data_IF_330488985405
#
_entry.id   IF_330488985405
#
_cell.length_a   1.000
_cell.length_b   1.000
_cell.length_c   1.000
_cell.angle_alpha   90.00
_cell.angle_beta   90.00
_cell.angle_gamma   90.00
#
_symmetry.space_group_name_H-M   'P 1'
#
loop_
_entity.id
_entity.type
_entity.pdbx_description
1 polymer ?
#
# COMPACT_ATOMS: atom_id res chain seq x y z
N UNK A 1 15.71 -1.34 1.33
CA UNK A 1 15.45 -0.16 1.31
C UNK A 1 13.81 -0.18 1.27
N UNK A 2 13.18 0.42 2.34
CA UNK A 2 11.59 0.58 2.91
C UNK A 2 10.82 1.25 2.04
N UNK A 3 9.90 1.65 0.86
CA UNK A 3 8.76 2.60 0.84
C UNK A 3 7.63 2.26 1.14
N UNK A 4 7.19 4.00 2.23
CA UNK A 4 6.07 3.87 2.88
C UNK A 4 5.36 4.38 2.03
N UNK A 5 4.03 4.49 1.61
CA UNK A 5 2.98 5.07 1.12
C UNK A 5 1.92 5.67 1.75
N UNK A 6 1.11 6.50 2.21
CA UNK A 6 0.06 6.54 2.28
C UNK A 6 -0.57 8.19 1.64
N UNK A 7 -2.08 7.67 1.34
CA UNK A 7 -2.50 8.89 0.81
C UNK A 7 -2.70 10.00 1.83
N UNK A 8 -2.57 10.11 2.67
CA UNK A 8 -3.07 11.39 3.53
C UNK A 8 -1.50 11.74 3.95
N UNK A 9 -1.67 13.09 3.94
CA UNK A 9 -0.30 14.10 3.89
C UNK A 9 0.16 13.58 5.85
N UNK A 10 -0.62 13.92 6.40
CA UNK A 10 -0.77 14.52 8.27
C UNK A 10 -0.05 12.96 8.37
N UNK A 11 -0.56 11.95 7.81
CA UNK A 11 0.39 10.53 8.52
C UNK A 11 1.59 10.32 7.87
N UNK A 12 2.06 10.88 6.36
CA UNK A 12 3.03 11.27 6.13
C UNK A 12 3.70 11.59 7.16
N UNK A 13 3.67 12.80 7.25
CA UNK A 13 4.31 13.60 7.99
C UNK A 13 4.54 12.85 9.88
N UNK A 14 3.79 12.61 10.18
CA UNK A 14 3.95 11.92 11.40
C UNK A 14 4.73 10.50 11.46
N UNK A 15 4.49 9.77 10.64
CA UNK A 15 5.52 8.80 10.01
C UNK A 15 6.84 9.15 9.81
N UNK A 16 6.85 10.29 9.06
CA UNK A 16 8.45 10.68 9.06
C UNK A 16 9.38 11.01 10.37
N UNK A 17 8.24 11.92 11.21
CA UNK A 17 8.94 12.16 12.73
C UNK A 17 8.97 11.60 14.07
N UNK A 18 8.51 10.01 13.86
CA UNK A 18 8.05 8.78 14.31
C UNK A 18 9.88 8.40 14.10
N UNK A 19 9.57 8.20 12.11
CA UNK A 19 10.72 7.10 11.85
C UNK A 19 12.34 7.97 12.63
N UNK A 20 11.84 9.45 12.49
CA UNK A 20 13.31 10.26 12.69
C UNK A 20 14.12 9.70 13.85
N UNK A 21 13.33 10.11 14.84
CA UNK A 21 13.66 9.06 16.05
C UNK A 21 14.46 7.75 16.19
N UNK A 22 14.54 6.88 15.28
CA UNK A 22 14.33 5.70 15.13
C UNK A 22 15.69 5.49 14.97
N UNK A 23 16.03 6.28 14.01
CA UNK A 23 17.43 6.68 13.50
C UNK A 23 17.53 5.55 11.89
N UNK A 24 15.82 5.35 11.58
CA UNK A 24 16.45 4.63 10.23
C UNK A 24 16.61 4.80 9.46
N UNK A 25 17.87 4.87 8.45
CA UNK A 25 18.32 5.01 7.30
C UNK A 25 17.64 4.53 5.43
N UNK A 26 17.00 3.71 5.73
CA UNK A 26 16.50 2.95 4.79
C UNK A 26 14.74 3.31 4.36
N UNK A 27 14.24 4.26 5.03
CA UNK A 27 13.02 4.56 4.34
C UNK A 27 12.73 5.89 3.37
N UNK A 28 11.65 5.55 2.44
CA UNK A 28 11.18 6.29 1.79
C UNK A 28 9.53 6.66 2.33
N UNK A 29 9.64 7.83 2.73
CA UNK A 29 8.05 8.00 2.30
C UNK A 29 7.35 9.04 1.07
N UNK A 30 6.70 8.44 0.46
CA UNK A 30 5.66 8.88 -0.68
C UNK A 30 4.24 9.00 -0.64
N UNK A 31 3.72 10.32 -1.06
CA UNK A 31 2.16 10.10 -0.91
C UNK A 31 1.52 9.91 -2.23
N UNK A 32 0.80 9.07 -2.47
CA UNK A 32 0.39 8.82 -3.52
C UNK A 32 -1.25 7.70 -2.95
N UNK A 33 -2.25 7.53 -4.71
CA UNK A 33 -3.18 7.30 -4.18
C UNK A 33 -2.48 5.13 -4.57
N UNK A 34 -3.04 4.42 -3.53
CA UNK A 34 -2.18 3.28 -3.96
C UNK A 34 -2.58 2.38 -4.61
N UNK A 35 -3.98 2.64 -5.28
CA UNK A 35 -4.40 1.86 -6.73
C UNK A 35 -3.36 2.59 -8.05
N UNK A 36 -3.02 3.64 -7.74
CA UNK A 36 -2.41 5.00 -8.92
C UNK A 36 -1.24 4.67 -8.43
N UNK A 37 -0.64 4.04 -7.89
CA UNK A 37 1.04 3.85 -7.31
C UNK A 37 1.94 3.78 -8.14
N UNK A 38 3.19 4.94 -9.13
CA UNK A 38 3.44 5.04 -10.31
C UNK A 38 4.41 3.64 -10.04
N UNK A 39 4.59 3.21 -11.47
CA UNK A 39 5.81 2.50 -11.40
C UNK A 39 7.38 2.75 -11.66
N UNK A 40 8.12 3.06 -11.19
CA UNK A 40 9.26 3.18 -10.97
C UNK A 40 10.12 2.76 -12.04
N UNK A 41 10.12 3.73 -13.86
CA UNK A 41 11.40 3.07 -14.81
C UNK A 41 12.85 4.01 -14.44
N UNK A 42 13.44 2.85 -14.71
CA UNK A 42 14.66 2.96 -14.48
C UNK A 42 15.29 3.67 -15.36
N UNK A 43 14.95 4.12 -16.73
CA UNK A 43 15.09 4.45 -17.76
C UNK A 43 15.85 6.04 -17.81
N UNK A 44 15.89 6.58 -16.97
CA UNK A 44 16.20 8.29 -16.98
C UNK A 44 17.45 8.72 -16.54
N UNK A 45 18.25 7.24 -15.83
CA UNK A 45 19.41 7.96 -14.96
C UNK A 45 20.87 7.45 -15.67
N UNK A 46 21.15 6.89 -16.92
CA UNK A 46 22.16 6.26 -17.97
C UNK A 46 22.16 7.00 -19.40
N UNK A 47 22.27 8.16 -19.69
CA UNK A 47 22.49 8.69 -20.42
C UNK A 47 23.67 8.23 -21.83
N UNK A 48 24.04 6.85 -21.47
CA UNK A 48 25.30 6.41 -22.35
C UNK A 48 25.20 4.62 -22.22
N UNK A 49 24.43 3.83 -22.00
CA UNK A 49 24.05 2.72 -22.03
C UNK A 49 22.82 2.48 -23.03
N UNK A 50 22.94 2.09 -24.15
CA UNK A 50 22.18 1.32 -24.62
C UNK A 50 20.89 1.21 -25.61
N UNK A 51 20.55 1.34 -26.53
CA UNK A 51 19.65 1.68 -27.66
C UNK A 51 18.78 0.49 -27.58
N UNK A 52 18.90 -0.85 -26.52
CA UNK A 52 18.38 -1.60 -26.64
C UNK A 52 17.77 -2.18 -25.65
N UNK A 53 17.91 -1.03 -24.25
CA UNK A 53 17.78 -1.57 -22.80
C UNK A 53 16.25 -1.96 -22.08
N UNK A 54 15.65 -2.78 -22.19
CA UNK A 54 14.83 -2.90 -21.64
C UNK A 54 14.21 -2.14 -20.25
N UNK A 55 13.22 -1.44 -20.63
CA UNK A 55 12.71 -0.58 -19.46
C UNK A 55 12.58 -1.44 -18.56
N UNK A 56 13.80 -1.03 -17.46
CA UNK A 56 13.30 -1.62 -16.19
C UNK A 56 12.79 -1.09 -15.42
N UNK A 57 11.88 -1.87 -14.87
CA UNK A 57 10.80 -1.45 -14.01
C UNK A 57 10.94 -1.72 -12.63
N UNK A 58 11.34 -0.72 -11.58
CA UNK A 58 11.51 -1.05 -10.22
C UNK A 58 10.41 -2.33 -9.70
N UNK A 59 11.02 -3.14 -9.42
CA UNK A 59 10.13 -4.45 -9.01
C UNK A 59 10.55 -4.08 -7.50
N UNK A 60 9.19 -4.47 -6.72
CA UNK A 60 9.71 -4.72 -5.36
C UNK A 60 9.78 -6.52 -4.86
N UNK A 61 10.67 -6.86 -4.11
CA UNK A 61 10.55 -8.08 -3.33
C UNK A 61 9.40 -8.35 -2.74
N UNK A 62 9.30 -7.49 -2.07
CA UNK A 62 7.99 -7.78 -0.99
C UNK A 62 7.30 -7.36 -0.95
N UNK A 63 6.02 -7.44 -0.67
CA UNK A 63 5.19 -5.73 -0.50
C UNK A 63 4.09 -6.25 0.65
N UNK A 64 3.60 -5.25 1.62
CA UNK A 64 2.46 -5.06 2.29
C UNK A 64 1.62 -4.16 1.99
N UNK A 65 0.50 -4.92 1.49
CA UNK A 65 -1.10 -4.32 1.23
C UNK A 65 -1.76 -4.46 2.95
N UNK A 66 -1.68 -3.19 3.59
CA UNK A 66 -2.37 -2.53 4.79
C UNK A 66 -3.92 -1.90 4.07
N UNK A 67 -4.69 -2.32 3.52
CA UNK A 67 -5.78 -1.33 2.88
C UNK A 67 -6.73 -0.70 3.67
N UNK A 68 -7.49 0.10 3.15
CA UNK A 68 -8.76 0.45 4.08
C UNK A 68 -9.61 -0.23 3.99
N UNK A 69 -9.86 -0.52 5.38
CA UNK A 69 -11.38 -1.35 5.77
C UNK A 69 -12.47 -0.87 6.42
N UNK A 70 -13.56 -1.31 6.38
CA UNK A 70 -14.97 -1.19 7.01
C UNK A 70 -14.37 -0.82 8.98
N UNK A 71 -13.13 -2.10 9.13
CA UNK A 71 -12.93 -1.90 10.55
C UNK A 71 -13.55 -2.53 11.63
N UNK A 72 -14.45 -3.35 11.48
CA UNK A 72 -15.45 -3.87 12.39
C UNK A 72 -14.50 -4.82 13.21
N UNK A 73 -13.31 -5.12 12.84
CA UNK A 73 -12.15 -6.35 13.62
C UNK A 73 -12.14 -5.32 14.69
N UNK A 74 -12.04 -4.04 14.41
CA UNK A 74 -11.28 -3.22 15.92
C UNK A 74 -12.17 -2.29 16.83
N UNK A 75 -13.29 -3.48 16.94
CA UNK A 75 -14.51 -2.74 17.94
C UNK A 75 -13.94 -2.70 19.61
N UNK A 76 -12.94 -3.25 19.88
CA UNK A 76 -12.41 -3.30 21.11
C UNK A 76 -11.30 -1.97 21.19
N UNK A 77 -11.06 -1.45 19.84
CA UNK A 77 -10.24 -0.32 19.92
C UNK A 77 -11.05 0.91 19.97
N UNK A 78 -11.88 0.80 19.25
CA UNK A 78 -12.53 1.83 19.00
C UNK A 78 -14.36 1.59 18.93
N UNK A 79 -14.50 1.80 20.39
CA UNK A 79 -16.20 1.01 20.67
C UNK A 79 -17.27 1.56 19.38
N UNK A 80 -16.73 2.96 19.07
CA UNK A 80 -18.22 3.94 18.50
C UNK A 80 -17.86 3.03 16.92
N UNK A 81 -17.58 2.12 16.54
CA UNK A 81 -17.31 1.65 15.30
C UNK A 81 -18.63 0.66 15.48
N UNK A 82 -18.98 -0.20 16.25
CA UNK A 82 -20.07 -1.08 16.01
C UNK A 82 -21.51 0.03 16.16
N UNK A 83 -21.33 0.99 16.02
CA UNK A 83 -22.60 1.68 15.90
C UNK A 83 -23.09 2.23 14.63
N UNK A 84 -21.62 2.73 14.22
CA UNK A 84 -21.77 3.37 12.92
C UNK A 84 -21.47 2.46 11.70
N UNK A 85 -21.07 1.04 11.86
CA UNK A 85 -20.61 -0.36 10.88
C UNK A 85 -21.90 -0.19 10.32
N UNK A 86 -21.66 -0.43 9.06
CA UNK A 86 -23.03 -1.43 7.78
C UNK A 86 -22.26 -2.09 6.76
N UNK A 87 -23.34 -2.99 6.30
CA UNK A 87 -22.62 -3.35 5.19
C UNK A 87 -22.14 -2.80 4.18
N UNK A 88 -23.06 -1.68 3.73
CA UNK A 88 -22.89 -0.69 2.95
C UNK A 88 -20.79 0.10 2.71
N UNK A 89 -20.41 0.19 4.17
CA UNK A 89 -19.42 0.53 3.91
C UNK A 89 -18.01 -0.82 3.25
N UNK A 90 -18.16 -2.01 3.86
CA UNK A 90 -17.62 -2.94 3.44
C UNK A 90 -17.78 -3.26 1.70
N UNK A 91 -18.92 -3.46 0.88
CA UNK A 91 -18.89 -3.37 0.33
C UNK A 91 -18.73 -2.26 -1.06
N UNK A 92 -18.76 -0.81 -0.52
CA UNK A 92 -18.13 0.30 -0.90
C UNK A 92 -16.47 0.35 -1.27
N UNK A 93 -15.72 -0.40 -0.38
CA UNK A 93 -14.18 -0.66 -0.13
C UNK A 93 -13.92 -1.45 -1.24
N UNK A 94 -14.70 -3.16 -1.31
CA UNK A 94 -14.35 -3.69 -1.84
C UNK A 94 -13.96 -3.85 -3.01
N UNK A 95 -14.21 -2.91 -3.96
CA UNK A 95 -13.63 -2.29 -5.33
C UNK A 95 -12.10 -2.04 -5.23
N UNK A 96 -12.23 -0.75 -4.36
CA UNK A 96 -10.84 -0.03 -3.98
C UNK A 96 -9.65 -1.33 -3.38
N UNK A 97 -10.33 -1.61 -2.08
CA UNK A 97 -9.04 -2.91 -2.04
C UNK A 97 -8.62 -3.71 -3.11
N UNK A 98 -9.74 -4.76 -4.22
CA UNK A 98 -8.90 -5.32 -5.14
C UNK A 98 -7.81 -4.42 -5.78
N UNK A 99 -8.74 -3.02 -6.44
CA UNK A 99 -7.50 -2.31 -7.56
C UNK A 99 -6.22 -2.27 -6.81
N UNK A 100 -6.48 -1.93 -5.39
CA UNK A 100 -4.85 -1.65 -4.67
C UNK A 100 -3.96 -2.93 -4.80
N UNK A 101 -5.10 -4.06 -3.85
CA UNK A 101 -4.09 -5.51 -4.62
C UNK A 101 -3.49 -5.73 -5.82
N UNK A 102 -4.16 -5.53 -6.84
CA UNK A 102 -3.97 -6.07 -8.26
C UNK A 102 -2.78 -4.74 -8.31
N UNK A 103 -2.66 -3.97 -7.81
CA UNK A 103 -1.30 -2.78 -8.55
C UNK A 103 -0.45 -3.04 -7.60
N UNK A 104 -0.41 -3.88 -6.52
CA UNK A 104 0.15 -4.40 -5.42
C UNK A 104 0.91 -5.61 -6.38
N UNK A 105 0.33 -6.08 -7.01
CA UNK A 105 1.15 -7.51 -7.62
C UNK A 105 1.94 -6.91 -8.63
N UNK A 106 1.02 -6.00 -9.88
CA UNK A 106 1.58 -5.17 -10.83
C UNK A 106 2.90 -4.83 -10.41
N UNK A 107 3.56 -4.60 -9.21
CA UNK A 107 4.62 -3.84 -8.95
C UNK A 107 5.65 -4.92 -7.82
N UNK A 108 5.16 -5.85 -7.92
CA UNK A 108 5.94 -7.27 -7.30
C UNK A 108 6.91 -7.95 -8.52
N UNK A 109 8.40 -8.18 -8.25
CA UNK A 109 8.49 -9.26 -9.05
C UNK A 109 8.51 -10.64 -8.89
N UNK A 110 8.33 -11.45 -9.98
CA UNK A 110 8.34 -12.73 -10.44
C UNK A 110 8.84 -13.92 -8.88
N UNK A 111 8.05 -13.96 -8.38
CA UNK A 111 8.74 -15.02 -7.21
C UNK A 111 9.10 -14.35 -6.12
N UNK A 112 8.20 -12.50 -6.05
CA UNK A 112 8.21 -12.14 -4.76
C UNK A 112 6.95 -12.38 -3.94
N UNK A 113 6.85 -11.61 -2.84
CA UNK A 113 5.42 -12.06 -2.21
C UNK A 113 5.11 -10.79 -1.41
N UNK A 114 3.88 -11.02 -1.80
CA UNK A 114 2.64 -10.03 -1.05
C UNK A 114 2.05 -10.63 0.00
N UNK A 115 1.67 -9.40 0.99
CA UNK A 115 0.83 -9.81 2.25
C UNK A 115 -0.22 -8.73 2.08
N UNK A 116 -1.41 -9.16 1.90
CA UNK A 116 -2.70 -8.04 2.06
C UNK A 116 -3.23 -8.61 3.78
N UNK A 117 -3.30 -7.10 3.87
CA UNK A 117 -4.09 -7.37 5.48
C UNK A 117 -5.01 -6.51 5.55
N UNK A 118 -6.72 -7.03 5.81
CA UNK A 118 -7.74 -5.84 6.25
C UNK A 118 -7.54 -6.13 8.02
N UNK A 119 -8.41 -4.95 8.84
CA UNK A 119 -8.89 -4.82 9.78
C UNK A 119 -10.20 -5.39 10.33
N UNK A 120 -10.67 -6.12 9.10
CA UNK A 120 -11.90 -6.85 8.86
C UNK A 120 -12.49 -7.75 9.31
N UNK A 121 -13.61 -8.61 9.61
CA UNK A 121 -13.89 -9.56 9.94
C UNK A 121 -14.95 -10.27 8.88
N UNK A 122 -15.29 -9.10 8.12
CA UNK A 122 -16.18 -9.21 6.63
C UNK A 122 -15.43 -10.16 5.69
N UNK A 123 -16.10 -11.59 5.31
CA UNK A 123 -15.39 -12.07 4.14
C UNK A 123 -15.37 -11.34 2.75
N UNK A 124 -16.24 -10.04 2.55
CA UNK A 124 -16.26 -9.24 1.29
C UNK A 124 -15.06 -8.81 1.26
N UNK A 125 -14.46 -8.32 2.47
CA UNK A 125 -13.06 -7.70 2.52
C UNK A 125 -12.31 -8.27 2.70
N UNK A 126 -11.91 -9.55 2.43
CA UNK A 126 -11.09 -11.30 2.53
C UNK A 126 -11.14 -11.90 1.81
N UNK A 127 -11.74 -12.86 1.97
CA UNK A 127 -12.16 -14.18 1.18
C UNK A 127 -12.78 -14.29 -0.22
N UNK A 128 -13.55 -13.13 -0.32
CA UNK A 128 -14.44 -12.60 -2.17
C UNK A 128 -13.85 -12.30 -3.25
#
# INVERSE_FOLDING_TARGET
QVVANDVDVQRCNLLIHQTKRMCTANLIVTNHEAQNFPGCSLAKFCPEACAESKLQRLEFDRILCDVPCSGDGTARKAPDMWRTWNIGMGNGLHRLQVEIAMRGIGLLKVGGRMVYSTCSMNPVENEA
#
